data_IF_339243963647
#
_entry.id   IF_339243963647
#
_cell.length_a   1.000
_cell.length_b   1.000
_cell.length_c   1.000
_cell.angle_alpha   90.00
_cell.angle_beta   90.00
_cell.angle_gamma   90.00
#
_symmetry.space_group_name_H-M   'P 1'
#
loop_
_entity.id
_entity.type
_entity.pdbx_description
1 polymer ?
#
# COMPACT_ATOMS: atom_id res chain seq x y z
N UNK A 1 -21.03 3.79 4.14
CA UNK A 1 -20.41 3.23 3.55
C UNK A 1 -20.69 2.58 2.59
N UNK A 2 -20.03 2.37 1.39
CA UNK A 2 -20.53 2.03 0.10
C UNK A 2 -20.25 0.36 -0.08
N UNK A 3 -21.38 -0.41 -0.53
CA UNK A 3 -20.85 -1.63 -0.48
C UNK A 3 -20.11 -2.23 -1.33
N UNK A 4 -18.54 -3.15 -0.90
CA UNK A 4 -17.77 -3.51 -1.78
C UNK A 4 -18.11 -4.30 -2.93
N UNK A 5 -19.12 -5.18 -2.85
CA UNK A 5 -19.67 -5.94 -3.36
C UNK A 5 -20.31 -5.68 -4.88
N UNK A 6 -21.17 -3.71 -4.36
CA UNK A 6 -21.97 -3.08 -5.33
C UNK A 6 -20.59 -2.22 -5.97
N UNK A 7 -19.28 -2.28 -5.79
CA UNK A 7 -18.20 -1.31 -6.81
C UNK A 7 -17.89 -1.98 -7.87
N UNK A 8 -18.05 -0.48 -9.11
CA UNK A 8 -17.73 -0.97 -10.34
C UNK A 8 -16.99 0.15 -10.54
N UNK A 9 -16.10 0.03 -12.05
CA UNK A 9 -14.98 0.49 -12.23
C UNK A 9 -15.18 1.79 -12.46
N UNK A 10 -16.35 2.19 -12.59
CA UNK A 10 -17.07 3.35 -13.06
C UNK A 10 -17.33 4.07 -11.09
N UNK A 11 -17.33 3.43 -9.86
CA UNK A 11 -17.75 3.93 -8.66
C UNK A 11 -15.93 4.64 -8.24
N UNK A 12 -14.71 4.21 -8.79
CA UNK A 12 -13.47 4.93 -8.68
C UNK A 12 -13.14 6.11 -9.96
N UNK A 13 -13.59 5.45 -11.10
CA UNK A 13 -13.15 6.46 -12.23
C UNK A 13 -14.07 7.08 -12.41
N UNK A 14 -13.87 8.31 -13.39
CA UNK A 14 -14.88 8.61 -14.33
C UNK A 14 -14.74 8.36 -15.64
N UNK A 15 -15.70 8.23 -16.21
CA UNK A 15 -15.67 7.31 -17.70
C UNK A 15 -15.36 8.45 -18.63
N UNK A 16 -15.75 10.01 -18.32
CA UNK A 16 -15.95 11.09 -19.32
C UNK A 16 -14.18 11.61 -19.15
N UNK A 17 -13.57 11.35 -17.93
CA UNK A 17 -12.36 11.79 -17.98
C UNK A 17 -12.22 12.90 -17.15
N UNK A 18 -11.14 13.01 -16.33
CA UNK A 18 -10.84 14.46 -15.29
C UNK A 18 -9.05 14.73 -15.62
N UNK A 19 -9.08 15.39 -14.64
CA UNK A 19 -7.52 15.98 -14.88
C UNK A 19 -6.45 15.37 -13.34
N UNK A 20 -7.28 14.59 -13.01
CA UNK A 20 -7.23 13.50 -11.53
C UNK A 20 -6.12 12.56 -12.35
N UNK A 21 -4.98 11.90 -11.18
CA UNK A 21 -4.69 10.63 -11.20
C UNK A 21 -5.64 9.39 -11.86
N UNK A 22 -5.34 8.78 -12.85
CA UNK A 22 -6.05 7.87 -13.64
C UNK A 22 -7.68 8.15 -13.44
N UNK A 23 -7.75 9.64 -13.58
CA UNK A 23 -9.34 9.81 -13.96
C UNK A 23 -10.39 9.83 -12.59
N UNK A 24 -9.67 9.43 -11.52
CA UNK A 24 -10.33 9.46 -9.85
C UNK A 24 -11.37 10.59 -9.42
N UNK A 25 -12.24 10.39 -9.19
CA UNK A 25 -12.95 10.74 -8.74
C UNK A 25 -12.87 12.09 -7.23
N UNK A 26 -13.02 13.15 -7.59
CA UNK A 26 -12.80 13.69 -6.37
C UNK A 26 -13.65 14.46 -5.80
N UNK A 27 -13.35 15.48 -5.01
CA UNK A 27 -14.45 16.02 -3.80
C UNK A 27 -15.93 16.31 -4.69
N UNK A 28 -16.82 16.02 -3.77
CA UNK A 28 -18.29 16.31 -4.57
C UNK A 28 -19.08 15.41 -5.47
N UNK A 29 -17.68 14.51 -6.25
CA UNK A 29 -18.12 13.62 -6.97
C UNK A 29 -19.48 12.79 -6.21
N UNK A 30 -20.44 12.59 -7.13
CA UNK A 30 -21.29 11.57 -7.00
C UNK A 30 -21.36 10.33 -7.63
N UNK A 31 -20.76 9.13 -8.32
CA UNK A 31 -20.90 8.51 -9.28
C UNK A 31 -22.00 7.75 -8.96
N UNK A 32 -23.06 7.47 -10.17
CA UNK A 32 -24.07 6.41 -9.75
C UNK A 32 -25.61 7.49 -8.73
N UNK A 33 -25.01 8.75 -8.35
CA UNK A 33 -25.92 8.87 -7.19
C UNK A 33 -26.19 8.31 -5.88
N UNK A 34 -25.20 7.67 -5.63
CA UNK A 34 -25.08 7.03 -4.59
C UNK A 34 -24.23 7.38 -3.50
N UNK A 35 -24.17 8.38 -3.05
CA UNK A 35 -23.28 9.20 -2.25
C UNK A 35 -22.29 9.84 -3.01
N UNK A 36 -21.40 11.18 -2.43
CA UNK A 36 -20.54 11.83 -2.78
C UNK A 36 -19.00 11.90 -1.82
N UNK A 37 -18.26 11.87 -3.01
CA UNK A 37 -17.14 11.58 -2.41
C UNK A 37 -16.48 13.26 -1.39
N UNK A 38 -16.24 12.92 0.13
CA UNK A 38 -16.23 13.95 0.95
C UNK A 38 -14.24 14.48 0.89
N UNK A 39 -13.57 13.02 0.11
CA UNK A 39 -12.41 13.82 0.24
C UNK A 39 -11.57 14.21 -1.56
N UNK A 40 -11.34 15.27 -1.68
CA UNK A 40 -10.31 15.26 -3.13
C UNK A 40 -9.93 13.54 -3.58
N UNK A 41 -9.59 13.74 -5.13
CA UNK A 41 -8.98 12.26 -5.38
C UNK A 41 -6.88 12.91 -4.71
N UNK A 42 -6.83 11.73 -4.89
CA UNK A 42 -5.24 11.80 -4.19
C UNK A 42 -4.16 12.32 -5.30
N UNK A 43 -3.51 12.89 -4.76
CA UNK A 43 -2.16 13.29 -5.79
C UNK A 43 -1.19 11.81 -6.11
N UNK A 44 -1.21 11.57 -6.99
CA UNK A 44 -0.08 10.69 -7.24
C UNK A 44 0.12 11.15 -9.16
N UNK A 45 1.60 10.72 -9.67
CA UNK A 45 1.79 10.46 -10.66
C UNK A 45 1.98 9.36 -10.90
N UNK A 46 1.47 8.70 -12.54
CA UNK A 46 1.42 6.89 -13.04
C UNK A 46 2.78 6.71 -14.06
N UNK A 47 2.99 5.66 -13.98
CA UNK A 47 3.68 5.61 -15.09
C UNK A 47 2.58 5.75 -16.88
N UNK A 48 3.21 5.76 -17.63
CA UNK A 48 3.12 6.42 -18.93
C UNK A 48 2.86 4.34 -19.42
N UNK A 49 1.42 4.31 -19.77
CA UNK A 49 1.03 2.31 -20.12
C UNK A 49 1.63 2.36 -21.21
N UNK A 50 2.18 3.17 -22.11
CA UNK A 50 2.95 3.00 -23.61
C UNK A 50 3.65 2.81 -23.57
N UNK A 51 4.51 4.14 -22.62
CA UNK A 51 5.95 4.52 -22.85
C UNK A 51 6.88 3.80 -21.56
N UNK A 52 5.77 3.44 -20.48
CA UNK A 52 6.42 3.12 -19.18
C UNK A 52 6.77 1.95 -18.69
N UNK A 53 7.80 1.23 -18.66
CA UNK A 53 8.46 -0.33 -18.82
C UNK A 53 7.32 -0.45 -17.29
N UNK A 54 7.62 -1.72 -16.92
CA UNK A 54 7.16 -2.65 -15.78
C UNK A 54 7.52 -1.90 -14.75
N UNK A 55 6.62 -1.84 -13.47
CA UNK A 55 6.97 -1.52 -12.11
C UNK A 55 7.99 -1.99 -11.78
N UNK A 56 8.85 -1.00 -11.23
CA UNK A 56 9.94 -1.41 -10.54
C UNK A 56 10.87 -0.29 -9.13
N UNK A 57 11.84 -0.84 -8.36
CA UNK A 57 12.22 0.58 -8.00
C UNK A 57 12.47 1.85 -8.20
N UNK A 58 13.22 1.57 -9.53
CA UNK A 58 13.27 3.27 -9.88
C UNK A 58 12.54 3.31 -11.20
N UNK A 59 11.39 2.81 -11.19
CA UNK A 59 10.08 3.16 -12.18
C UNK A 59 8.69 2.67 -11.61
N UNK A 60 8.56 4.04 -10.96
CA UNK A 60 7.11 3.53 -9.96
C UNK A 60 6.03 4.45 -10.06
N UNK A 61 4.75 4.20 -9.68
CA UNK A 61 3.82 5.41 -9.18
C UNK A 61 4.21 6.19 -7.73
N UNK A 62 4.53 7.54 -8.18
CA UNK A 62 5.11 8.47 -7.02
C UNK A 62 3.36 9.18 -6.45
N UNK A 63 3.29 8.68 -5.78
CA UNK A 63 2.38 8.54 -4.45
C UNK A 63 2.61 9.72 -3.61
N UNK A 64 1.75 10.82 -3.52
CA UNK A 64 1.76 12.08 -3.15
C UNK A 64 1.81 12.43 -1.78
N UNK A 65 0.26 12.69 -2.27
CA UNK A 65 -0.62 12.45 -0.72
C UNK A 65 -2.16 12.36 -1.02
N UNK A 66 -2.86 12.09 -0.16
CA UNK A 66 -4.65 11.79 0.04
C UNK A 66 -4.93 10.45 -0.16
N UNK A 67 -4.18 9.13 -0.44
CA UNK A 67 -4.71 8.07 -0.54
C UNK A 67 -5.57 7.52 0.28
N UNK A 68 -5.07 7.71 1.35
CA UNK A 68 -6.33 6.85 2.50
C UNK A 68 -7.14 7.40 2.79
N UNK A 69 -7.17 8.78 2.95
CA UNK A 69 -8.52 10.00 2.69
C UNK A 69 -9.67 9.76 1.59
N UNK A 70 -9.05 9.46 0.52
CA UNK A 70 -9.31 8.96 -0.97
C UNK A 70 -10.78 7.54 -0.66
N UNK A 71 -9.67 6.70 -0.64
CA UNK A 71 -9.97 5.12 -0.18
C UNK A 71 -11.49 5.03 1.31
N UNK A 72 -10.89 5.84 1.92
CA UNK A 72 -12.22 6.19 3.02
C UNK A 72 -13.01 7.02 2.81
N UNK A 73 -13.49 7.70 1.52
CA UNK A 73 -14.68 7.82 1.05
C UNK A 73 -15.82 6.59 0.82
N UNK A 74 -15.42 5.36 0.80
CA UNK A 74 -16.37 4.74 0.57
C UNK A 74 -16.22 3.88 1.79
N UNK A 75 -14.51 3.31 2.26
CA UNK A 75 -14.39 2.59 3.44
C UNK A 75 -14.05 2.92 4.51
N UNK A 76 -15.06 3.84 4.70
CA UNK A 76 -14.52 4.79 6.01
C UNK A 76 -14.65 4.40 7.01
N UNK A 77 -15.29 3.10 7.47
CA UNK A 77 -15.38 2.30 8.42
C UNK A 77 -13.88 1.30 8.79
N UNK A 78 -12.95 1.11 7.42
CA UNK A 78 -11.59 0.53 7.77
C UNK A 78 -10.60 2.08 8.17
N UNK A 79 -10.73 2.87 7.29
CA UNK A 79 -10.06 4.07 8.13
C UNK A 79 -10.19 4.37 9.29
N UNK A 80 -11.56 4.44 9.85
CA UNK A 80 -11.61 4.43 11.05
C UNK A 80 -10.81 3.44 11.84
N UNK A 81 -11.29 2.06 11.73
CA UNK A 81 -11.10 0.98 12.52
C UNK A 81 -8.83 0.74 12.40
N UNK A 82 -8.54 0.98 11.20
CA UNK A 82 -7.26 1.42 11.36
C UNK A 82 -6.61 2.52 11.93
N UNK A 83 -7.05 3.14 12.07
CA UNK A 83 -6.99 4.62 13.04
C UNK A 83 -6.99 4.54 14.44
N UNK A 84 -8.11 3.65 15.06
CA UNK A 84 -8.50 4.06 16.29
C UNK A 84 -7.56 2.92 17.12
N UNK A 85 -6.93 3.58 18.42
CA UNK A 85 -6.32 2.13 19.23
C UNK A 85 -6.78 2.10 20.10
N UNK A 86 -6.96 0.52 20.21
CA UNK A 86 -7.06 -0.13 21.60
C UNK A 86 -6.92 -1.67 21.62
N UNK A 87 -7.11 -2.49 20.81
CA UNK A 87 -7.66 -3.50 21.02
C UNK A 87 -7.56 -4.58 19.84
N UNK A 88 -7.10 -4.18 18.39
CA UNK A 88 -7.89 -5.11 17.24
C UNK A 88 -6.64 -5.05 16.13
N UNK A 89 -5.85 -5.37 16.89
CA UNK A 89 -4.02 -6.09 16.02
C UNK A 89 -4.18 -5.56 14.61
N UNK A 90 -4.71 -3.72 14.24
CA UNK A 90 -4.87 -3.61 12.90
C UNK A 90 -3.49 -2.24 12.96
N UNK A 91 -2.92 -2.05 11.55
CA UNK A 91 -1.64 -1.61 11.59
C UNK A 91 -2.36 0.39 11.20
N UNK A 92 -2.00 1.25 11.38
CA UNK A 92 -2.64 2.77 11.05
C UNK A 92 -1.97 3.28 10.36
N UNK A 93 -3.24 3.88 9.76
CA UNK A 93 -2.75 4.58 8.28
C UNK A 93 -2.86 6.11 8.52
N UNK A 94 -2.50 6.94 7.20
CA UNK A 94 -1.99 8.38 6.86
C UNK A 94 -1.07 8.46 8.05
N UNK A 95 -0.61 8.06 8.98
CA UNK A 95 0.50 8.56 9.64
C UNK A 95 1.56 8.73 8.89
N UNK A 96 2.29 9.77 9.60
CA UNK A 96 3.55 10.36 9.40
C UNK A 96 4.68 8.91 9.78
N UNK A 97 5.83 8.36 9.27
CA UNK A 97 6.62 7.43 9.71
C UNK A 97 7.10 8.52 10.97
N UNK A 98 7.20 7.30 12.09
CA UNK A 98 8.50 7.38 13.25
C UNK A 98 9.75 7.54 12.82
N UNK A 99 10.19 8.19 13.53
CA UNK A 99 11.92 8.03 12.78
C UNK A 99 12.51 6.31 13.08
N UNK A 100 12.00 5.68 14.33
CA UNK A 100 12.59 4.43 13.92
C UNK A 100 12.23 3.52 12.71
N UNK A 101 10.30 3.56 12.09
CA UNK A 101 10.46 2.92 11.29
C UNK A 101 10.88 3.97 9.62
N UNK A 102 11.29 5.20 9.87
CA UNK A 102 12.23 5.51 8.15
C UNK A 102 13.34 5.30 8.74
N UNK A 103 14.10 5.16 9.90
CA UNK A 103 15.64 4.57 9.68
C UNK A 103 15.59 2.83 9.22
N UNK A 104 14.91 1.81 9.67
CA UNK A 104 14.03 0.84 9.42
C UNK A 104 13.99 0.32 7.76
N UNK A 105 13.42 1.46 7.52
CA UNK A 105 12.91 0.75 6.29
C UNK A 105 13.89 1.51 5.15
N UNK A 106 14.69 2.52 5.35
CA UNK A 106 16.00 2.82 4.45
C UNK A 106 17.20 1.70 4.57
N UNK A 107 17.46 1.07 5.84
CA UNK A 107 18.15 0.37 5.98
C UNK A 107 18.16 -1.14 5.72
N UNK A 108 16.88 -1.68 5.62
CA UNK A 108 16.23 -2.91 5.06
C UNK A 108 16.53 -3.26 4.19
N UNK A 109 17.36 -4.12 3.69
CA UNK A 109 17.50 -4.88 2.12
C UNK A 109 17.66 -6.42 2.37
N UNK A 110 16.32 -6.88 3.24
CA UNK A 110 15.74 -7.95 3.06
C UNK A 110 16.23 -8.95 4.52
N UNK A 111 16.24 -10.17 4.69
CA UNK A 111 16.17 -11.03 5.42
C UNK A 111 17.70 -11.24 5.87
N UNK A 112 18.29 -11.69 4.29
CA UNK A 112 19.75 -12.02 4.83
C UNK A 112 20.94 -10.50 5.10
N UNK A 113 20.05 -9.71 4.30
CA UNK A 113 20.91 -8.29 4.63
C UNK A 113 20.34 -6.93 5.22
N UNK A 114 19.67 -7.00 6.69
CA UNK A 114 18.45 -6.49 7.69
C UNK A 114 18.90 -5.05 7.58
N UNK A 115 20.37 -4.91 7.36
CA UNK A 115 21.17 -3.24 7.61
C UNK A 115 22.25 -2.75 6.63
N UNK A 116 22.23 -3.58 5.41
CA UNK A 116 23.19 -3.24 4.31
C UNK A 116 22.23 -2.34 3.24
N UNK A 117 20.78 -1.58 3.25
CA UNK A 117 20.26 -0.35 2.48
C UNK A 117 20.85 0.48 3.05
N UNK A 118 20.41 1.53 1.79
CA UNK A 118 20.52 2.76 2.38
C UNK A 118 19.49 3.81 1.94
N UNK A 119 19.39 5.19 2.52
CA UNK A 119 18.64 5.74 2.29
C UNK A 119 18.21 6.43 1.18
N UNK A 120 19.40 6.17 -0.37
CA UNK A 120 19.30 6.35 -1.37
C UNK A 120 18.70 6.24 -2.83
N UNK A 121 18.61 4.39 -2.17
CA UNK A 121 18.15 3.05 -2.89
C UNK A 121 16.96 2.00 -2.05
N UNK A 122 16.21 2.94 -1.16
CA UNK A 122 15.87 1.71 -0.13
C UNK A 122 14.12 1.78 -0.53
N UNK A 123 13.51 3.04 -1.71
CA UNK A 123 12.35 2.53 -2.03
C UNK A 123 11.84 1.38 -2.49
N UNK A 124 10.92 0.52 -2.34
CA UNK A 124 10.31 -0.62 -2.57
C UNK A 124 9.20 -0.29 -3.43
N UNK A 125 8.70 -0.94 -4.40
CA UNK A 125 7.49 -0.78 -5.02
C UNK A 125 6.73 -1.69 -4.52
N UNK A 126 6.81 -2.90 -3.80
CA UNK A 126 6.11 -3.77 -3.28
C UNK A 126 5.59 -2.93 -1.61
N UNK A 127 6.19 -1.94 -1.17
CA UNK A 127 6.03 -1.09 0.11
C UNK A 127 5.52 -0.06 -0.12
N UNK A 128 4.91 0.67 -0.92
CA UNK A 128 5.54 1.97 -1.59
C UNK A 128 4.96 3.13 -0.41
N UNK A 129 5.08 4.44 0.10
CA UNK A 129 4.77 5.40 0.63
C UNK A 129 4.49 7.00 0.09
N UNK A 130 3.73 7.36 1.09
CA UNK A 130 3.17 9.02 0.17
C UNK A 130 4.33 9.75 0.69
N UNK A 131 4.53 10.26 -0.47
CA UNK A 131 5.58 11.68 0.36
C UNK A 131 5.53 12.99 -0.85
N UNK A 132 5.43 13.90 -0.77
CA UNK A 132 5.31 15.15 -1.35
C UNK A 132 6.37 15.30 -2.87
N UNK A 133 7.30 14.85 -2.23
CA UNK A 133 8.69 14.83 -3.04
C UNK A 133 8.89 13.94 -3.85
N UNK A 134 8.15 12.91 -4.11
CA UNK A 134 8.96 11.35 -4.79
C UNK A 134 8.35 11.96 -5.94
N UNK A 135 8.79 11.48 -6.92
CA UNK A 135 8.93 11.33 -8.61
C UNK A 135 8.90 9.57 -8.81
N UNK A 136 8.15 9.53 -10.18
CA UNK A 136 8.36 8.41 -11.05
C UNK A 136 9.49 7.70 -10.64
N UNK A 137 10.41 7.98 -10.63
CA UNK A 137 12.02 7.92 -11.02
C UNK A 137 13.21 7.90 -9.59
N UNK A 138 12.42 8.34 -8.21
CA UNK A 138 12.47 8.03 -7.48
C UNK A 138 13.23 7.16 -6.35
N UNK A 139 14.38 7.03 -6.47
CA UNK A 139 14.94 5.65 -5.28
C UNK A 139 14.85 5.59 -4.03
N UNK A 140 14.74 6.99 -3.71
CA UNK A 140 14.77 7.25 -1.72
C UNK A 140 14.30 6.63 -1.20
N UNK A 141 14.01 6.42 -0.17
CA UNK A 141 13.07 5.77 0.81
C UNK A 141 12.59 7.04 1.84
N UNK A 142 11.76 6.51 2.62
CA UNK A 142 10.57 7.63 3.11
C UNK A 142 11.81 8.08 4.48
N UNK A 143 11.21 9.45 4.68
CA UNK A 143 11.66 10.13 6.15
C UNK A 143 10.56 10.55 6.62
N UNK A 144 11.04 10.80 7.73
CA UNK A 144 9.87 11.76 8.78
C UNK A 144 8.91 12.57 8.16
N UNK A 145 8.84 12.91 7.22
CA UNK A 145 7.21 13.69 6.72
C UNK A 145 6.55 12.63 5.40
N UNK A 146 7.41 11.22 5.36
CA UNK A 146 6.66 10.58 4.69
C UNK A 146 5.48 9.91 5.10
N UNK A 147 4.38 9.23 4.65
CA UNK A 147 3.45 8.74 5.07
C UNK A 147 3.05 6.88 4.91
N UNK A 148 2.53 6.28 5.53
CA UNK A 148 1.99 4.60 5.48
C UNK A 148 0.61 4.97 5.28
N UNK A 149 0.50 4.62 3.63
CA UNK A 149 -1.04 4.75 3.12
C UNK A 149 -1.65 3.40 2.74
N UNK A 150 -3.05 3.50 2.65
CA UNK A 150 -3.79 2.06 2.33
C UNK A 150 -3.04 1.06 1.41
N UNK A 151 -2.67 1.70 0.41
CA UNK A 151 -1.51 1.29 -0.53
C UNK A 151 -0.07 0.96 -0.80
N UNK A 152 0.25 1.25 0.66
CA UNK A 152 1.70 0.60 1.47
C UNK A 152 1.29 -1.02 1.46
N UNK A 153 0.56 -1.36 1.70
CA UNK A 153 -0.16 -2.79 1.81
C UNK A 153 -0.88 -3.25 1.18
N UNK A 154 -2.34 -2.86 0.97
CA UNK A 154 -2.88 -3.15 -0.35
C UNK A 154 -2.85 -2.57 -1.94
N UNK A 155 -3.34 -3.44 -2.71
CA UNK A 155 -3.87 -3.27 -3.84
C UNK A 155 -5.05 -2.63 -4.24
N UNK A 156 -5.16 -1.80 -5.23
CA UNK A 156 -6.44 -1.23 -5.05
C UNK A 156 -7.70 -1.80 -6.32
N UNK A 157 -7.00 -2.33 -6.81
CA UNK A 157 -8.05 -3.27 -8.00
C UNK A 157 -8.37 -4.86 -7.19
N UNK A 158 -7.30 -5.83 -6.94
CA UNK A 158 -7.14 -7.00 -6.65
C UNK A 158 -5.06 -7.02 -6.65
N UNK A 159 -4.60 -8.39 -5.68
CA UNK A 159 -4.02 -9.14 -6.03
C UNK A 159 -4.36 -10.44 -5.87
N UNK A 160 -3.38 -11.54 -5.96
CA UNK A 160 -3.53 -12.56 -5.57
C UNK A 160 -3.56 -13.12 -3.60
N UNK A 161 -3.15 -12.38 -3.21
CA UNK A 161 -3.14 -12.42 -2.03
C UNK A 161 -4.19 -12.05 -1.00
N UNK A 162 -5.01 -12.50 -0.13
CA UNK A 162 -6.12 -12.36 0.56
C UNK A 162 -6.36 -10.54 1.12
N UNK A 163 -7.40 -10.33 1.01
CA UNK A 163 -7.70 -9.09 1.17
C UNK A 163 -7.23 -7.82 0.05
N UNK A 164 -6.63 -8.09 -0.83
CA UNK A 164 -6.12 -7.22 -1.77
C UNK A 164 -4.50 -7.04 -1.44
N UNK A 165 -3.89 -8.19 -0.44
CA UNK A 165 -2.47 -7.53 -0.11
C UNK A 165 -1.40 -7.83 -1.05
N UNK A 166 -0.35 -7.05 -0.23
CA UNK A 166 0.47 -6.68 -2.11
C UNK A 166 1.26 -7.95 -1.33
N UNK A 167 1.28 -8.64 -0.48
CA UNK A 167 1.36 -10.21 -0.24
C UNK A 167 0.22 -11.17 1.13
N UNK A 168 0.58 -12.25 1.23
CA UNK A 168 0.00 -12.64 1.97
C UNK A 168 0.17 -12.37 3.36
N UNK A 169 -0.82 -11.88 4.59
CA UNK A 169 -0.56 -11.14 5.51
C UNK A 169 -0.68 -12.61 6.63
N UNK A 170 -0.90 -13.86 6.11
CA UNK A 170 -0.79 -15.29 6.98
C UNK A 170 0.47 -16.02 7.08
N UNK A 171 1.56 -15.33 6.49
CA UNK A 171 2.76 -16.77 6.16
C UNK A 171 3.84 -16.10 7.11
N UNK A 172 4.86 -16.86 7.35
CA UNK A 172 6.28 -17.09 8.10
C UNK A 172 6.71 -16.22 7.19
N UNK A 173 6.66 -16.55 6.08
CA UNK A 173 8.00 -16.21 4.91
C UNK A 173 7.31 -16.00 3.64
N UNK A 174 7.67 -15.22 2.73
CA UNK A 174 7.23 -14.88 1.28
C UNK A 174 6.89 -15.98 0.55
N UNK A 175 8.37 -16.92 1.10
CA UNK A 175 8.15 -18.40 0.12
C UNK A 175 7.28 -19.51 0.21
N UNK A 176 6.35 -18.90 1.26
CA UNK A 176 4.83 -19.55 1.65
C UNK A 176 3.59 -18.71 0.81
N UNK A 177 4.21 -17.48 -0.14
CA UNK A 177 2.80 -16.72 -0.64
C UNK A 177 2.02 -17.77 -1.43
N UNK A 178 1.26 -18.29 -1.75
CA UNK A 178 0.46 -19.08 -2.50
C UNK A 178 0.06 -20.06 -2.35
N UNK A 179 0.89 -20.67 -1.81
CA UNK A 179 1.35 -22.00 -0.64
C UNK A 179 0.05 -21.82 0.25
N UNK A 180 0.18 -21.37 1.08
CA UNK A 180 -1.18 -21.42 2.32
C UNK A 180 -2.10 -20.80 2.34
N UNK A 181 -2.15 -19.67 1.08
CA UNK A 181 -3.82 -18.86 0.63
C UNK A 181 -4.01 -19.87 -0.47
N UNK A 182 -3.61 -20.76 -1.07
CA UNK A 182 -3.90 -21.35 -2.45
C UNK A 182 -4.02 -20.59 -3.27
N UNK A 183 -3.45 -19.54 -3.71
CA UNK A 183 -3.58 -18.17 -4.37
C UNK A 183 -1.98 -18.22 -5.58
N UNK A 184 -2.34 -17.60 -6.60
CA UNK A 184 -1.18 -17.18 -7.03
C UNK A 184 -0.04 -16.66 -6.45
N UNK A 185 1.22 -17.42 -6.20
CA UNK A 185 2.46 -16.44 -5.25
C UNK A 185 3.00 -15.36 -6.07
N UNK A 186 3.28 -14.26 -5.19
CA UNK A 186 3.33 -12.90 -5.57
C UNK A 186 4.88 -13.25 -5.73
N UNK A 187 5.58 -11.97 -6.40
CA UNK A 187 6.81 -11.78 -6.73
C UNK A 187 7.50 -11.50 -5.16
N UNK A 188 8.40 -12.41 -4.62
CA UNK A 188 9.51 -12.08 -3.47
C UNK A 188 10.45 -11.02 -4.11
N UNK A 189 10.31 -9.82 -3.45
CA UNK A 189 11.44 -8.94 -3.90
C UNK A 189 12.93 -8.92 -3.64
N UNK A 190 13.51 -9.83 -2.72
CA UNK A 190 14.12 -9.96 -2.20
C UNK A 190 15.06 -11.74 -2.54
N UNK A 191 13.93 -12.53 -3.54
CA UNK A 191 14.42 -13.71 -4.12
C UNK A 191 14.67 -15.05 -2.95
N UNK A 192 14.58 -14.65 -1.54
CA UNK A 192 15.02 -15.50 -0.65
C UNK A 192 13.89 -16.25 0.03
N UNK A 193 13.77 -17.90 -0.15
CA UNK A 193 12.41 -18.78 0.20
C UNK A 193 12.46 -18.24 1.54
N UNK A 194 13.24 -17.74 2.42
CA UNK A 194 12.89 -17.39 3.85
C UNK A 194 12.68 -15.91 4.36
N UNK A 195 13.06 -15.21 2.91
CA UNK A 195 12.12 -13.65 3.13
C UNK A 195 11.35 -13.53 3.92
N UNK A 196 11.54 -12.94 5.46
CA UNK A 196 10.56 -12.75 6.16
C UNK A 196 9.27 -11.93 5.82
N UNK A 197 7.96 -11.76 6.24
CA UNK A 197 7.26 -10.63 5.61
C UNK A 197 7.56 -8.99 5.58
N UNK A 198 7.20 -8.51 4.56
CA UNK A 198 7.32 -7.06 4.84
C UNK A 198 7.29 -5.70 5.31
N UNK A 199 6.54 -6.47 6.44
CA UNK A 199 5.97 -5.88 7.61
C UNK A 199 7.42 -5.30 8.35
N UNK A 200 8.69 -6.16 8.19
CA UNK A 200 9.97 -6.13 8.56
C UNK A 200 10.91 -5.05 7.72
N UNK A 201 10.03 -4.37 6.43
CA UNK A 201 10.64 -3.06 5.81
C UNK A 201 10.37 -1.90 7.02
N UNK A 202 9.29 -1.98 7.75
CA UNK A 202 9.30 -0.71 8.36
C UNK A 202 9.29 -0.91 10.34
N UNK A 203 9.54 -2.32 10.73
CA UNK A 203 10.09 -2.88 11.67
C UNK A 203 10.43 -3.36 12.21
N UNK A 204 11.78 -3.38 13.03
CA UNK A 204 13.12 -4.47 13.75
C UNK A 204 12.33 -5.04 14.77
N UNK A 205 11.71 -6.34 14.27
CA UNK A 205 11.41 -7.17 15.38
C UNK A 205 9.87 -7.12 15.80
N UNK A 206 9.37 -8.38 15.06
CA UNK A 206 7.65 -8.51 15.01
C UNK A 206 7.68 -10.38 14.52
N UNK A 207 6.94 -10.73 15.30
CA UNK A 207 6.46 -12.27 14.12
C UNK A 207 5.80 -11.62 13.04
N UNK A 208 5.91 -11.77 12.30
CA UNK A 208 5.00 -11.44 10.57
C UNK A 208 4.78 -12.91 10.58
N UNK A 209 3.61 -13.26 10.14
CA UNK A 209 2.84 -14.64 10.36
C UNK A 209 2.49 -15.10 11.70
N UNK A 210 1.25 -14.85 11.96
CA UNK A 210 0.80 -15.15 13.53
C UNK A 210 -1.25 -14.78 13.36
N UNK A 211 -2.15 -15.48 12.38
CA UNK A 211 -3.30 -15.09 12.91
C UNK A 211 -3.18 -15.87 13.99
N UNK A 212 -3.78 -15.09 15.22
CA UNK A 212 -4.40 -15.70 16.21
C UNK A 212 -5.80 -16.39 15.37
N UNK A 213 -5.85 -17.50 15.92
CA UNK A 213 -7.53 -17.67 15.01
C UNK A 213 -8.21 -17.78 15.99
N UNK A 214 -9.19 -16.54 15.46
CA UNK A 214 -10.33 -16.34 16.05
C UNK A 214 -11.59 -16.61 14.85
N UNK A 215 -12.02 -17.69 14.72
CA UNK A 215 -13.38 -17.75 14.51
C UNK A 215 -14.31 -16.85 15.27
N UNK A 216 -15.09 -16.08 14.54
CA UNK A 216 -16.39 -15.85 14.86
C UNK A 216 -16.89 -15.68 12.92
#
# INVERSE_FOLDING_TARGET
>A
SYPADSMQCTSCHDPHGNTNYRFLWGNGASPGGDGSFSGGAFDATGLDLEAGGAESNSLHIAYRSGVSNWCGTCHGGYLDRHNRMGSSFRHRVDLTFSNRSATQYNVYNGTLDPLGGSAATAYLAEIPFADPTTTTTSTVGPTMSSRVMCLSCHRAHASSAPAAGRWDFNIDTLGQDGVVSGSYTLPNPYGDPDQEPLCRKCHSGGQGGGHDSFVE
#
